data_IF_572077945496
#
_entry.id   IF_572077945496
#
_cell.length_a   1.000
_cell.length_b   1.000
_cell.length_c   1.000
_cell.angle_alpha   90.00
_cell.angle_beta   90.00
_cell.angle_gamma   90.00
#
_symmetry.space_group_name_H-M   'P 1'
#
loop_
_entity.id
_entity.type
_entity.pdbx_description
1 polymer ?
#
# COMPACT_ATOMS: atom_id res chain seq x y z
N UNK A 1 -1.12 1.77 -46.87
CA UNK A 1 -0.64 -0.17 -47.57
C UNK A 1 0.44 -0.21 -46.47
N UNK A 2 -0.09 -0.82 -45.46
CA UNK A 2 1.17 -2.11 -45.10
C UNK A 2 0.50 -2.95 -44.22
N UNK A 3 0.66 -4.59 -45.20
CA UNK A 3 0.05 -5.93 -44.95
C UNK A 3 0.97 -6.14 -43.73
N UNK A 4 -0.32 -6.85 -42.64
CA UNK A 4 -0.39 -7.34 -41.27
C UNK A 4 0.23 -9.17 -42.06
N UNK A 5 1.26 -9.71 -41.30
CA UNK A 5 1.51 -11.10 -41.57
C UNK A 5 0.69 -11.77 -40.24
N UNK A 6 -0.09 -13.06 -40.64
CA UNK A 6 -0.16 -14.03 -39.80
C UNK A 6 0.34 -15.28 -39.75
N UNK A 7 1.73 -15.45 -38.77
CA UNK A 7 2.03 -16.76 -38.86
C UNK A 7 1.16 -17.71 -38.09
N UNK A 8 1.07 -18.45 -38.54
CA UNK A 8 0.10 -19.92 -37.84
C UNK A 8 1.45 -20.94 -37.38
N UNK A 9 1.17 -21.06 -35.71
CA UNK A 9 1.94 -22.38 -35.58
C UNK A 9 1.05 -22.77 -34.74
N UNK A 10 0.87 -24.84 -34.40
CA UNK A 10 0.68 -25.98 -35.14
C UNK A 10 0.99 -26.62 -33.53
N UNK A 11 -0.44 -26.87 -34.11
CA UNK A 11 -0.78 -28.45 -33.13
C UNK A 11 0.34 -29.62 -33.09
N UNK A 12 0.48 -29.73 -32.64
CA UNK A 12 1.17 -31.01 -32.09
C UNK A 12 0.91 -32.17 -30.93
N UNK A 13 -0.21 -32.82 -31.17
CA UNK A 13 -0.78 -34.14 -30.33
C UNK A 13 0.27 -34.81 -29.97
N UNK A 14 0.73 -35.59 -29.55
CA UNK A 14 1.23 -36.84 -29.00
C UNK A 14 0.26 -37.53 -27.84
N UNK A 15 -0.58 -38.54 -28.38
CA UNK A 15 -0.94 -39.65 -27.63
C UNK A 15 0.06 -40.76 -27.45
N UNK A 16 0.36 -41.18 -26.02
CA UNK A 16 0.96 -42.83 -26.15
C UNK A 16 0.06 -42.64 -24.28
N UNK A 17 -0.44 -43.79 -24.87
CA UNK A 17 -1.21 -45.09 -24.04
C UNK A 17 -0.23 -46.20 -23.56
N UNK A 18 -0.03 -46.11 -22.18
CA UNK A 18 0.66 -47.43 -21.82
C UNK A 18 -0.45 -48.01 -20.94
N UNK A 19 -1.10 -49.33 -21.10
CA UNK A 19 -1.22 -50.60 -20.63
C UNK A 19 -0.42 -51.00 -19.67
N UNK A 20 -0.90 -51.91 -18.42
CA UNK A 20 -0.58 -52.90 -17.55
C UNK A 20 0.14 -52.94 -16.38
N UNK A 21 -0.79 -53.11 -15.63
CA UNK A 21 0.26 -53.63 -14.25
C UNK A 21 -0.73 -54.14 -13.21
N UNK A 22 -1.98 -54.86 -12.62
CA UNK A 22 -2.38 -54.94 -11.23
C UNK A 22 -1.09 -55.57 -10.70
N UNK A 23 -1.31 -54.88 -9.25
CA UNK A 23 -0.58 -55.56 -7.96
C UNK A 23 -1.22 -54.80 -6.68
N UNK A 24 -2.39 -55.72 -6.26
CA UNK A 24 -3.00 -55.36 -4.88
C UNK A 24 -1.98 -55.88 -3.86
N UNK A 25 -1.48 -54.21 -3.47
CA UNK A 25 -0.59 -53.96 -1.91
C UNK A 25 -1.38 -53.92 -0.94
N UNK A 26 -2.38 -54.04 0.03
CA UNK A 26 -2.74 -53.44 1.32
C UNK A 26 -1.61 -53.32 2.36
N UNK A 27 -1.44 -51.68 1.97
CA UNK A 27 -0.61 -50.52 3.11
C UNK A 27 -1.55 -49.69 3.80
N UNK A 28 -1.62 -50.19 4.40
CA UNK A 28 -2.59 -48.92 5.57
C UNK A 28 -1.55 -48.56 5.88
N UNK A 29 -1.23 -47.19 5.45
CA UNK A 29 -0.73 -46.06 5.92
C UNK A 29 -1.35 -45.21 6.42
N UNK A 30 -1.41 -44.98 7.96
CA UNK A 30 -1.36 -43.87 8.54
C UNK A 30 -1.37 -42.41 7.74
N UNK A 31 -2.78 -41.79 7.55
CA UNK A 31 -2.36 -40.31 6.71
C UNK A 31 -2.25 -39.61 8.10
N UNK A 32 -0.59 -39.08 8.61
CA UNK A 32 -0.72 -37.93 9.46
C UNK A 32 -1.30 -36.80 8.79
N UNK A 33 -2.42 -36.69 8.91
CA UNK A 33 -3.03 -35.25 8.25
C UNK A 33 -2.24 -34.25 8.99
N UNK A 34 -0.71 -33.98 8.76
CA UNK A 34 -0.16 -32.18 9.19
C UNK A 34 -1.04 -31.67 8.34
N UNK A 35 -1.57 -31.01 9.20
CA UNK A 35 -2.13 -29.24 9.51
C UNK A 35 -0.36 -28.48 8.36
N UNK A 36 -0.49 -28.63 7.20
CA UNK A 36 -0.28 -27.78 6.60
C UNK A 36 -0.26 -26.36 6.62
N UNK A 37 0.18 -25.96 7.91
CA UNK A 37 0.01 -24.32 8.04
C UNK A 37 0.75 -23.63 6.21
N UNK A 38 -0.45 -23.29 5.61
CA UNK A 38 0.38 -22.55 4.55
C UNK A 38 0.55 -21.26 4.90
N UNK A 39 2.21 -21.11 5.76
CA UNK A 39 2.77 -20.06 5.68
C UNK A 39 2.63 -18.90 4.53
N UNK A 40 1.42 -18.88 5.18
CA UNK A 40 1.25 -17.34 3.48
C UNK A 40 2.67 -17.04 3.43
N UNK A 41 3.11 -17.01 2.55
CA UNK A 41 4.10 -16.44 1.91
C UNK A 41 3.60 -14.35 1.72
N UNK A 42 4.40 -13.80 2.76
CA UNK A 42 3.97 -12.83 2.81
C UNK A 42 3.90 -11.90 1.58
N UNK A 43 2.78 -11.79 0.67
CA UNK A 43 3.55 -11.19 -0.42
C UNK A 43 3.97 -9.75 -0.45
N UNK A 44 5.26 -9.84 -1.41
CA UNK A 44 6.27 -8.99 -1.54
C UNK A 44 5.46 -7.61 -1.85
N UNK A 45 5.97 -6.16 -1.26
CA UNK A 45 4.62 -5.05 -0.74
C UNK A 45 4.49 -4.36 -2.12
N UNK A 46 5.63 -4.56 -2.83
CA UNK A 46 5.39 -4.29 -4.61
C UNK A 46 4.67 -5.09 -5.30
N UNK A 47 4.16 -6.42 -5.38
CA UNK A 47 3.69 -7.11 -5.64
C UNK A 47 1.55 -6.76 -5.18
N UNK A 48 1.45 -6.18 -3.93
CA UNK A 48 0.47 -6.10 -3.08
C UNK A 48 -0.26 -4.76 -3.59
N UNK A 49 1.30 -4.00 -3.77
CA UNK A 49 0.57 -2.33 -4.63
C UNK A 49 0.49 -2.64 -5.71
N UNK A 50 1.05 -3.30 -6.43
CA UNK A 50 0.49 -3.36 -8.16
C UNK A 50 -1.01 -3.95 -8.34
N UNK A 51 -0.97 -5.09 -7.21
CA UNK A 51 -2.58 -5.34 -7.36
C UNK A 51 -3.57 -4.77 -6.82
N UNK A 52 -3.41 -4.31 -5.82
CA UNK A 52 -4.11 -2.74 -5.90
C UNK A 52 -4.46 -1.29 -6.34
N UNK A 53 -3.42 -0.95 -7.33
CA UNK A 53 -3.16 -0.28 -8.51
C UNK A 53 -4.36 -0.63 -9.36
N UNK A 54 -4.07 -2.20 -9.63
CA UNK A 54 -4.94 -2.65 -10.99
C UNK A 54 -6.47 -3.12 -10.28
N UNK A 55 -7.08 -2.97 -9.36
CA UNK A 55 -8.11 -3.47 -8.75
C UNK A 55 -8.94 -1.92 -8.18
N UNK A 56 -8.37 -1.29 -7.69
CA UNK A 56 -8.75 -0.32 -6.98
C UNK A 56 -8.50 1.27 -7.45
N UNK A 57 -7.39 1.22 -8.31
CA UNK A 57 -6.87 2.67 -8.73
C UNK A 57 -7.76 3.06 -9.64
N UNK A 58 -8.24 4.08 -10.08
CA UNK A 58 -9.13 4.72 -11.09
C UNK A 58 -8.32 5.90 -11.85
N UNK A 59 -8.80 6.15 -12.83
CA UNK A 59 -7.71 7.48 -13.67
C UNK A 59 -7.29 8.21 -12.97
N UNK A 60 -6.14 9.02 -14.03
CA UNK A 60 -5.76 10.39 -13.48
C UNK A 60 -6.29 11.99 -13.07
N UNK A 61 -7.84 11.46 -13.19
CA UNK A 61 -8.03 12.61 -12.66
C UNK A 61 -7.92 12.44 -11.16
N UNK A 62 -7.82 11.58 -10.69
CA UNK A 62 -7.73 11.68 -8.85
C UNK A 62 -6.57 12.48 -7.89
N UNK A 63 -5.36 12.52 -9.77
CA UNK A 63 -3.56 13.35 -8.92
C UNK A 63 -4.13 14.35 -8.84
N UNK A 64 -4.65 15.43 -9.67
CA UNK A 64 -5.19 16.95 -10.14
C UNK A 64 -5.91 17.21 -8.49
N UNK A 65 -6.88 16.44 -8.37
CA UNK A 65 -7.51 16.91 -7.16
C UNK A 65 -6.71 16.92 -5.74
N UNK A 66 -5.86 15.88 -5.69
CA UNK A 66 -4.61 15.67 -4.71
C UNK A 66 -3.55 16.56 -4.55
N UNK A 67 -3.51 17.49 -5.30
CA UNK A 67 -2.02 18.25 -5.57
C UNK A 67 -1.88 18.64 -4.59
N UNK A 68 -3.05 19.72 -4.06
CA UNK A 68 -3.13 20.66 -3.00
C UNK A 68 -2.37 19.67 -1.46
N UNK A 69 -2.46 18.20 -1.76
CA UNK A 69 -1.83 17.53 -0.26
C UNK A 69 -0.56 16.70 -0.68
N UNK A 70 -0.33 16.31 -1.83
CA UNK A 70 0.70 16.16 -2.78
C UNK A 70 2.02 16.94 -2.88
N UNK A 71 1.63 18.46 -2.51
CA UNK A 71 2.59 19.18 -2.43
C UNK A 71 2.78 20.27 -1.37
N UNK A 72 1.76 19.75 -0.23
CA UNK A 72 1.94 19.70 1.55
C UNK A 72 1.39 21.04 1.15
N UNK A 73 0.35 21.81 0.48
CA UNK A 73 -0.14 23.09 0.84
C UNK A 73 -1.45 23.35 1.34
N UNK A 74 -2.10 22.32 1.48
CA UNK A 74 -3.20 21.98 2.31
C UNK A 74 -2.63 21.65 3.62
N UNK A 75 -1.97 20.97 3.79
CA UNK A 75 -1.43 20.51 5.68
C UNK A 75 -1.25 21.63 6.19
N UNK A 76 -2.09 21.86 7.17
CA UNK A 76 -2.03 22.73 8.30
C UNK A 76 -1.11 22.09 9.65
N UNK A 77 -1.45 21.25 10.07
CA UNK A 77 -0.67 20.17 11.34
C UNK A 77 0.16 18.91 10.72
N UNK A 78 0.98 18.69 11.49
CA UNK A 78 1.66 17.19 11.68
C UNK A 78 1.52 16.99 13.07
N UNK A 79 0.85 15.89 13.57
CA UNK A 79 0.81 15.44 15.06
C UNK A 79 1.72 13.84 14.80
N UNK A 80 2.40 13.43 15.55
CA UNK A 80 2.33 11.69 16.34
C UNK A 80 1.43 10.98 16.42
N UNK A 81 1.57 9.75 15.73
CA UNK A 81 0.09 9.17 15.90
C UNK A 81 0.89 7.59 16.65
N UNK A 82 0.13 7.24 18.05
CA UNK A 82 0.36 6.47 18.93
C UNK A 82 -0.43 5.07 18.81
N UNK A 83 -0.01 3.75 18.86
CA UNK A 83 -1.00 2.61 19.53
C UNK A 83 -1.09 2.36 20.85
N UNK A 84 -1.55 2.25 20.93
CA UNK A 84 -1.54 1.49 22.34
C UNK A 84 -1.43 -0.11 22.46
N UNK A 85 -0.49 -0.44 23.24
CA UNK A 85 0.38 -2.28 23.16
C UNK A 85 0.20 -2.68 24.65
N UNK A 86 -0.58 -3.61 24.53
CA UNK A 86 -0.71 -4.36 25.75
C UNK A 86 0.34 -5.61 25.92
N UNK A 87 1.18 -5.46 26.15
CA UNK A 87 2.39 -6.60 26.67
C UNK A 87 2.07 -7.28 28.22
N UNK A 88 2.54 -8.30 27.85
CA UNK A 88 1.97 -9.56 28.80
C UNK A 88 2.62 -9.41 29.84
N UNK A 89 3.26 -8.51 30.14
CA UNK A 89 4.10 -8.27 31.23
C UNK A 89 4.52 -7.33 32.18
N UNK A 90 4.55 -6.07 31.01
CA UNK A 90 4.65 -4.58 31.47
C UNK A 90 3.60 -3.85 31.31
N UNK A 91 2.58 -4.64 30.97
CA UNK A 91 1.31 -3.75 31.23
C UNK A 91 0.50 -2.95 29.84
N UNK A 92 0.31 -1.73 29.73
CA UNK A 92 -0.52 -0.77 28.39
C UNK A 92 0.93 0.18 28.17
N UNK A 93 1.24 0.43 26.89
CA UNK A 93 2.56 1.30 26.82
C UNK A 93 1.68 1.81 25.53
N UNK A 94 2.14 3.12 24.85
CA UNK A 94 2.29 3.73 24.18
C UNK A 94 3.27 3.38 22.86
N UNK A 95 3.40 3.14 21.45
CA UNK A 95 3.97 2.76 20.29
C UNK A 95 4.10 3.93 19.42
N UNK A 96 4.72 4.66 19.07
CA UNK A 96 4.56 5.40 17.47
C UNK A 96 4.72 4.61 17.00
N UNK A 97 2.79 4.90 16.18
CA UNK A 97 2.32 4.12 15.08
C UNK A 97 2.60 5.09 13.62
N UNK A 98 3.04 6.24 13.37
CA UNK A 98 3.39 6.91 12.47
C UNK A 98 2.69 8.44 13.06
N UNK A 99 1.94 9.12 11.61
CA UNK A 99 1.62 10.29 11.79
C UNK A 99 -0.03 10.83 11.38
N UNK A 100 -0.58 11.69 12.23
CA UNK A 100 -1.65 12.28 12.07
C UNK A 100 -1.79 13.64 11.09
N UNK A 101 -2.07 13.93 10.13
CA UNK A 101 -1.89 15.36 9.35
C UNK A 101 -3.67 15.69 9.36
N UNK A 102 -3.52 17.14 10.08
CA UNK A 102 -4.59 18.15 9.08
C UNK A 102 -4.27 18.92 8.54
N UNK A 103 -5.48 18.56 7.48
CA UNK A 103 -5.73 19.00 6.11
C UNK A 103 -6.59 20.15 5.86
N UNK A 104 -6.64 21.27 5.19
CA UNK A 104 -8.01 22.02 5.02
C UNK A 104 -8.86 21.18 3.94
N UNK A 105 -9.99 21.65 3.96
CA UNK A 105 -11.18 21.62 3.01
C UNK A 105 -10.81 21.63 1.83
N UNK A 106 -11.20 20.58 1.13
CA UNK A 106 -11.00 20.40 -0.22
C UNK A 106 -12.53 20.23 -1.01
N UNK A 107 -12.22 21.55 -2.10
CA UNK A 107 -13.75 21.54 -2.37
C UNK A 107 -14.57 20.11 -3.36
N UNK A 108 -15.20 19.33 -3.29
CA UNK A 108 -15.60 18.18 -3.80
C UNK A 108 -14.95 17.01 -3.42
N UNK A 109 -14.25 17.13 -1.83
CA UNK A 109 -13.60 15.80 -1.37
C UNK A 109 -14.30 15.31 -0.58
N UNK A 110 -14.35 14.36 -0.29
CA UNK A 110 -14.77 13.52 0.84
C UNK A 110 -13.83 12.53 1.80
N UNK A 111 -14.12 12.20 3.00
CA UNK A 111 -13.10 11.78 3.60
C UNK A 111 -12.61 10.22 2.70
N UNK A 112 -13.37 9.38 2.41
CA UNK A 112 -13.54 7.93 1.61
C UNK A 112 -12.86 8.28 0.43
N UNK A 113 -13.34 9.19 -0.45
CA UNK A 113 -12.41 9.58 -1.70
C UNK A 113 -11.26 9.58 -1.24
N UNK A 114 -10.07 10.62 -0.54
CA UNK A 114 -9.26 11.19 0.01
C UNK A 114 -8.21 10.02 0.75
N UNK A 115 -8.90 9.08 1.47
CA UNK A 115 -8.43 7.72 1.60
C UNK A 115 -8.01 6.72 0.59
N UNK A 116 -8.83 6.39 -0.35
CA UNK A 116 -8.59 5.60 -1.67
C UNK A 116 -7.57 6.33 -2.70
N UNK A 117 -7.81 7.64 -2.67
CA UNK A 117 -6.72 8.28 -3.45
C UNK A 117 -5.81 8.55 -3.14
N UNK A 118 -5.27 8.69 -2.02
CA UNK A 118 -3.78 8.95 -1.13
C UNK A 118 -3.17 7.00 -0.78
N UNK A 119 -4.32 6.10 -0.87
CA UNK A 119 -3.58 4.75 -0.65
C UNK A 119 -3.44 4.30 -2.10
N UNK A 120 -3.65 5.10 -2.93
CA UNK A 120 -3.58 4.69 -4.56
C UNK A 120 -2.13 5.16 -5.18
N UNK A 121 -2.09 6.99 -4.83
CA UNK A 121 -1.00 7.24 -4.71
C UNK A 121 0.29 6.20 -3.94
N UNK A 122 0.02 6.05 -2.88
CA UNK A 122 0.71 5.10 -2.28
C UNK A 122 1.62 3.83 -2.62
N UNK A 123 0.26 3.20 -3.48
CA UNK A 123 0.75 1.62 -4.15
C UNK A 123 0.98 2.01 -5.38
N UNK A 124 1.17 3.45 -6.43
CA UNK A 124 1.66 3.35 -7.40
C UNK A 124 2.84 4.24 -7.07
N UNK A 125 3.46 4.51 -6.06
CA UNK A 125 5.15 4.70 -5.78
C UNK A 125 5.41 3.48 -4.96
N UNK A 126 5.05 2.75 -4.39
CA UNK A 126 5.47 1.63 -3.90
C UNK A 126 5.75 0.55 -5.18
N UNK A 127 4.72 0.15 -5.83
CA UNK A 127 4.85 -0.54 -7.22
C UNK A 127 6.05 0.24 -8.17
N UNK A 128 6.16 1.09 -7.77
CA UNK A 128 7.59 1.70 -9.28
C UNK A 128 6.75 2.60 -10.44
N UNK A 129 5.64 2.92 -10.74
CA UNK A 129 4.65 3.08 -11.48
C UNK A 129 4.71 4.52 -11.37
N UNK A 130 5.20 5.71 -10.85
CA UNK A 130 5.55 6.64 -10.79
C UNK A 130 6.68 7.38 -10.41
N UNK A 131 7.55 8.37 -11.45
CA UNK A 131 8.52 8.81 -11.28
C UNK A 131 8.75 10.21 -10.80
N UNK A 132 9.41 10.84 -9.62
CA UNK A 132 9.59 12.18 -9.70
C UNK A 132 8.81 12.36 -8.16
N UNK A 133 9.34 12.08 -7.13
CA UNK A 133 8.68 12.17 -5.95
C UNK A 133 9.43 13.13 -4.91
N UNK A 134 8.24 13.66 -4.18
CA UNK A 134 8.68 14.62 -3.26
C UNK A 134 9.39 14.03 -2.23
N UNK A 135 10.81 14.16 -1.78
CA UNK A 135 12.03 13.49 -0.98
C UNK A 135 11.26 13.11 0.19
N UNK A 136 10.46 13.84 0.58
CA UNK A 136 10.08 13.92 2.12
C UNK A 136 8.43 13.22 2.05
N UNK A 137 7.55 12.66 1.50
CA UNK A 137 6.23 12.41 0.50
C UNK A 137 6.02 11.64 2.11
N UNK A 138 4.98 11.80 3.09
CA UNK A 138 4.76 11.03 3.69
C UNK A 138 3.91 9.55 3.64
N UNK A 139 3.33 9.35 2.45
CA UNK A 139 2.52 8.28 2.00
C UNK A 139 3.49 7.59 1.14
N UNK A 140 4.18 7.64 1.53
CA UNK A 140 5.28 6.41 0.55
C UNK A 140 6.75 6.09 1.71
N UNK A 141 6.88 5.04 1.66
CA UNK A 141 8.33 3.84 2.56
C UNK A 141 8.32 3.26 1.94
N UNK A 142 9.93 3.59 1.04
CA UNK A 142 10.65 2.71 0.21
C UNK A 142 10.36 1.25 0.19
N UNK A 143 9.59 0.31 -0.31
CA UNK A 143 9.59 -1.09 -0.31
C UNK A 143 8.54 -1.57 1.07
N UNK A 144 7.48 -0.51 1.26
CA UNK A 144 6.87 -0.54 2.53
C UNK A 144 5.83 -0.44 2.21
N UNK A 145 4.21 -1.11 2.12
CA UNK A 145 2.78 -0.41 2.63
C UNK A 145 2.67 0.45 3.87
N UNK A 146 1.81 1.76 3.50
CA UNK A 146 1.60 2.37 4.83
C UNK A 146 -0.33 2.02 4.64
N UNK A 147 -0.83 2.31 5.61
CA UNK A 147 -2.33 2.09 5.89
C UNK A 147 -2.33 3.89 6.29
N UNK A 148 -3.65 3.83 5.38
CA UNK A 148 -4.05 5.70 5.15
C UNK A 148 -5.37 5.50 6.04
N UNK A 149 -5.79 6.31 6.63
CA UNK A 149 -7.21 6.66 6.74
C UNK A 149 -7.47 8.09 7.16
N UNK A 150 -8.31 8.59 6.32
CA UNK A 150 -8.86 9.76 6.02
C UNK A 150 -10.68 10.25 6.82
N UNK A 151 -10.37 10.72 7.99
CA UNK A 151 -11.87 11.31 8.46
C UNK A 151 -11.89 12.68 8.41
N UNK A 152 -13.23 13.30 8.32
CA UNK A 152 -13.90 14.33 8.15
C UNK A 152 -13.94 14.76 9.80
N UNK A 153 -13.19 16.32 10.10
CA UNK A 153 -13.58 16.88 11.12
C UNK A 153 -13.99 18.64 10.78
N UNK A 154 -14.01 18.97 11.63
CA UNK A 154 -14.36 20.50 12.18
C UNK A 154 -12.89 21.04 10.98
N UNK A 155 -13.72 21.78 9.93
CA UNK A 155 -12.58 22.23 9.28
C UNK A 155 -11.71 21.75 8.35
N UNK A 156 -11.85 20.59 8.13
CA UNK A 156 -11.20 19.42 7.09
C UNK A 156 -11.27 18.71 7.25
N UNK A 157 -10.05 17.50 7.03
CA UNK A 157 -9.47 16.14 7.32
C UNK A 157 -8.79 15.86 8.18
N UNK A 158 -8.66 15.02 8.87
CA UNK A 158 -7.23 14.07 9.75
C UNK A 158 -7.07 13.01 9.14
N UNK A 159 -5.82 12.80 8.12
CA UNK A 159 -5.39 11.68 7.66
C UNK A 159 -4.07 11.04 8.95
N UNK A 160 -4.54 9.89 8.93
CA UNK A 160 -3.90 9.22 9.67
C UNK A 160 -2.89 8.27 8.52
N UNK A 161 -1.98 8.08 9.06
CA UNK A 161 -0.59 7.57 8.15
C UNK A 161 -0.03 6.80 9.43
N UNK A 162 0.10 5.20 8.88
CA UNK A 162 0.29 4.26 10.06
C UNK A 162 1.22 3.29 9.45
N UNK A 163 1.93 3.31 10.07
CA UNK A 163 3.81 2.44 9.37
C UNK A 163 3.41 1.11 10.79
N UNK A 164 4.43 -0.56 9.65
CA UNK A 164 3.44 -1.56 10.52
C UNK A 164 4.56 -1.92 11.54
N UNK A 165 5.90 -1.00 11.87
CA UNK A 165 6.06 -0.82 12.98
C UNK A 165 7.01 0.33 13.80
N UNK A 166 7.20 0.92 14.86
CA UNK A 166 7.65 1.42 15.55
C UNK A 166 8.70 2.98 14.37
N UNK A 167 10.14 1.83 14.03
CA UNK A 167 11.37 2.41 13.24
C UNK A 167 10.50 3.16 12.31
N UNK A 168 9.74 2.24 11.11
CA UNK A 168 8.73 2.83 10.34
C UNK A 168 8.01 4.01 10.69
N UNK A 169 7.28 4.13 11.67
CA UNK A 169 6.69 5.35 12.48
C UNK A 169 7.23 6.33 12.29
N UNK A 170 8.00 6.25 13.04
CA UNK A 170 9.53 7.44 13.15
C UNK A 170 10.10 8.13 11.71
N UNK A 171 9.83 7.20 10.97
CA UNK A 171 10.18 7.48 9.30
C UNK A 171 9.40 8.32 8.89
N UNK A 172 8.12 7.81 8.99
CA UNK A 172 7.03 8.54 8.75
C UNK A 172 6.82 10.23 9.30
N UNK A 173 6.81 9.96 10.72
CA UNK A 173 6.90 11.04 11.24
C UNK A 173 7.69 12.21 10.53
N UNK A 174 8.53 11.68 10.93
CA UNK A 174 9.96 13.14 10.32
C UNK A 174 10.03 13.28 8.68
N UNK A 175 9.30 12.32 7.87
CA UNK A 175 8.81 12.80 6.48
C UNK A 175 7.39 13.75 6.48
N UNK A 176 6.27 13.84 7.28
CA UNK A 176 5.44 14.56 7.07
C UNK A 176 6.10 15.77 7.64
N UNK A 177 7.02 15.95 9.00
CA UNK A 177 7.50 16.94 9.33
C UNK A 177 8.38 17.77 8.37
N UNK A 178 9.21 17.17 7.80
CA UNK A 178 10.11 17.77 6.37
C UNK A 178 9.22 18.50 5.52
N UNK A 179 8.40 17.31 5.55
CA UNK A 179 7.20 17.47 4.20
C UNK A 179 6.09 18.91 4.10
N UNK A 180 6.08 19.12 5.42
CA UNK A 180 5.34 19.89 5.77
C UNK A 180 6.10 21.59 6.11
N UNK A 181 7.07 21.14 5.90
CA UNK A 181 7.94 22.95 6.46
C UNK A 181 8.30 22.97 4.99
N UNK A 182 8.38 22.08 4.03
CA UNK A 182 8.61 22.36 2.59
C UNK A 182 7.78 23.01 2.10
N UNK A 183 6.51 22.79 2.27
CA UNK A 183 5.12 23.73 1.86
C UNK A 183 5.07 25.21 2.52
N UNK A 184 5.88 25.08 3.53
CA UNK A 184 5.80 26.87 4.42
C UNK A 184 6.16 27.45 3.78
N UNK A 185 5.17 28.67 2.66
CA UNK A 185 5.90 30.06 2.17
C UNK A 185 6.34 31.07 3.00
N UNK A 186 7.22 30.69 4.08
CA UNK A 186 8.07 31.55 4.92
C UNK A 186 8.99 30.66 5.33
N UNK A 187 9.29 29.97 4.55
CA UNK A 187 11.07 29.32 3.90
C UNK A 187 11.54 29.54 2.85
N UNK A 188 11.14 30.70 2.00
CA UNK A 188 11.52 31.46 1.04
C UNK A 188 11.56 32.99 1.52
N UNK A 189 11.96 33.52 2.66
CA UNK A 189 12.24 34.81 3.15
C UNK A 189 13.27 34.59 3.97
#
# INVERSE_FOLDING_TARGET
>A
MNTVNLSTVGLRNSRTAWLCGTTVALLTTLASVGCAETSGLAKNPSTQAAELVRTRCMSSTDEAALAPVLDGTAIEGVEPLYNSVVGYKTGQFSELAGTALTVRPIPGVTAEWLTRALECHSAKRVAGSIAGVAPNDPFFLPGRMVEIDARSVHGGFRVEVRAAGPAEGHQVLDRAKAFAKGASPLAAL
#
